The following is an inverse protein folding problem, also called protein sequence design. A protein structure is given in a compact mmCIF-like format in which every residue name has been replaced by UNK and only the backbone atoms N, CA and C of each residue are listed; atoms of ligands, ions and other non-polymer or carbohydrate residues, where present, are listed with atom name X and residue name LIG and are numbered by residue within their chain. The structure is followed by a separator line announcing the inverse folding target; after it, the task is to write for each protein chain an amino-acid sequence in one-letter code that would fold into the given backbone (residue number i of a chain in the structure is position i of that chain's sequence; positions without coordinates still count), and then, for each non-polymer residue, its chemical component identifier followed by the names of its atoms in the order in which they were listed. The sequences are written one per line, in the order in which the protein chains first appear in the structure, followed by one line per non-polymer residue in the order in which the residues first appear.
data_IF_473188973206
#
_entry.id   IF_473188973206
#
_cell.length_a   1.000
_cell.length_b   1.000
_cell.length_c   1.000
_cell.angle_alpha   90.00
_cell.angle_beta   90.00
_cell.angle_gamma   90.00
#
_symmetry.space_group_name_H-M   'P 1'
#
loop_
_entity.id
_entity.type
_entity.pdbx_description
1 polymer ?
#
# COMPACT_ATOMS: atom_id res chain seq x y z
N UNK A 1 -6.41 -10.09 13.93
CA UNK A 1 -5.28 -10.21 12.42
C UNK A 1 -3.79 -9.97 12.74
N UNK A 2 -2.99 -10.19 12.36
CA UNK A 2 -1.48 -10.39 12.31
C UNK A 2 -1.37 -9.83 10.79
N UNK A 3 -0.46 -9.10 10.49
CA UNK A 3 0.68 -9.21 9.53
C UNK A 3 0.50 -10.47 8.61
N UNK A 4 0.86 -11.55 8.68
CA UNK A 4 0.85 -12.84 8.63
C UNK A 4 -0.28 -13.53 8.38
N UNK A 5 -1.21 -13.25 8.96
CA UNK A 5 -2.58 -13.76 8.55
C UNK A 5 -3.04 -13.35 7.37
N UNK A 6 -2.96 -12.49 6.69
CA UNK A 6 -3.50 -12.18 5.20
C UNK A 6 -2.87 -12.97 4.11
N UNK A 7 -1.89 -14.15 4.40
CA UNK A 7 -1.29 -14.72 3.63
C UNK A 7 -1.98 -16.65 3.73
N UNK A 8 -2.74 -16.30 4.55
CA UNK A 8 -3.85 -17.60 5.03
C UNK A 8 -4.48 -17.53 4.77
N UNK A 9 -4.50 -18.98 4.22
CA UNK A 9 -6.21 -19.06 3.12
C UNK A 9 -7.64 -18.94 4.04
N UNK A 10 -8.29 -18.14 3.25
CA UNK A 10 -9.80 -18.03 3.93
C UNK A 10 -9.77 -16.89 4.44
N UNK A 11 -8.63 -16.26 5.41
CA UNK A 11 -8.32 -15.18 6.04
C UNK A 11 -9.26 -13.74 5.07
N UNK A 12 -8.13 -13.68 4.37
CA UNK A 12 -8.72 -12.49 3.65
C UNK A 12 -9.94 -12.07 2.85
N UNK A 13 -10.61 -13.44 3.09
CA UNK A 13 -11.66 -13.64 2.23
C UNK A 13 -13.05 -13.28 3.50
N UNK A 14 -12.61 -13.53 4.75
CA UNK A 14 -13.33 -13.74 5.95
C UNK A 14 -13.49 -11.99 6.04
N UNK A 15 -12.59 -11.12 5.91
CA UNK A 15 -12.14 -10.32 6.72
C UNK A 15 -12.30 -8.74 5.51
N UNK A 16 -12.71 -9.66 4.24
CA UNK A 16 -12.48 -8.52 3.23
C UNK A 16 -13.63 -7.19 2.77
N UNK A 17 -14.93 -7.47 3.57
CA UNK A 17 -15.79 -6.43 4.04
C UNK A 17 -15.76 -5.64 5.07
N UNK A 18 -14.30 -5.91 6.24
CA UNK A 18 -14.57 -5.10 7.68
C UNK A 18 -12.84 -4.19 6.98
N UNK A 19 -11.85 -5.08 6.46
CA UNK A 19 -10.83 -4.04 5.78
C UNK A 19 -10.38 -4.14 4.67
N UNK A 20 -10.08 -2.67 3.88
CA UNK A 20 -9.75 -2.58 2.70
C UNK A 20 -8.26 -3.70 2.00
N UNK A 21 -7.39 -3.41 2.94
CA UNK A 21 -6.28 -4.39 2.90
C UNK A 21 -6.65 -5.80 2.19
N UNK A 22 -7.43 -6.15 3.15
CA UNK A 22 -8.14 -8.00 3.26
C UNK A 22 -9.17 -7.85 1.61
N UNK A 23 -9.72 -7.02 1.76
CA UNK A 23 -10.19 -6.62 0.22
C UNK A 23 -9.35 -7.12 -0.97
N UNK A 24 -8.80 -5.95 -0.82
CA UNK A 24 -7.08 -6.43 -2.15
C UNK A 24 -6.80 -7.31 -2.55
N UNK A 25 -6.14 -7.69 -0.82
CA UNK A 25 -5.29 -8.93 -1.32
C UNK A 25 -6.78 -10.08 -1.44
N UNK A 26 -7.80 -10.20 -1.23
CA UNK A 26 -8.75 -11.35 -1.49
C UNK A 26 -8.90 -11.30 -3.18
N UNK A 27 -9.01 -9.67 -3.76
CA UNK A 27 -8.69 -9.69 -5.21
C UNK A 27 -8.30 -10.27 -5.76
N UNK A 28 -6.53 -10.03 -5.02
CA UNK A 28 -5.43 -10.62 -5.62
C UNK A 28 -5.43 -11.85 -5.59
N UNK A 29 -6.02 -13.18 -4.43
CA UNK A 29 -6.17 -14.18 -4.70
C UNK A 29 -7.22 -15.10 -5.74
N UNK A 30 -7.96 -13.99 -6.35
CA UNK A 30 -9.07 -14.13 -7.43
C UNK A 30 -8.28 -14.36 -8.40
N UNK A 31 -7.45 -13.37 -8.68
CA UNK A 31 -6.88 -12.76 -10.30
C UNK A 31 -5.83 -13.80 -10.49
N UNK A 32 -5.12 -14.04 -9.60
CA UNK A 32 -3.81 -14.41 -9.54
C UNK A 32 -3.91 -16.02 -9.35
N UNK A 33 -3.20 -17.15 -9.76
CA UNK A 33 -3.59 -18.73 -9.57
C UNK A 33 -1.57 -18.91 -9.10
N UNK A 34 -1.83 -19.93 -8.30
CA UNK A 34 -0.87 -20.51 -8.17
C UNK A 34 -0.62 -20.14 -6.69
N UNK A 35 0.72 -20.26 -5.85
CA UNK A 35 0.73 -19.78 -4.55
C UNK A 35 1.67 -18.39 -4.36
N UNK A 36 0.90 -17.98 -3.50
CA UNK A 36 0.95 -16.15 -3.29
C UNK A 36 2.12 -15.78 -3.16
N UNK A 37 3.50 -16.30 -3.07
CA UNK A 37 4.57 -15.81 -2.62
C UNK A 37 5.45 -15.92 -4.41
N UNK A 38 5.01 -16.52 -5.22
CA UNK A 38 5.59 -16.88 -6.55
C UNK A 38 5.00 -15.34 -7.18
N UNK A 39 3.37 -15.42 -7.44
CA UNK A 39 2.86 -13.95 -7.99
C UNK A 39 2.74 -12.63 -7.29
N UNK A 40 3.19 -12.87 -5.83
CA UNK A 40 2.95 -11.48 -5.09
C UNK A 40 4.01 -11.53 -4.18
N UNK A 41 5.26 -11.74 -4.20
CA UNK A 41 6.36 -11.87 -3.54
C UNK A 41 6.68 -10.74 -2.70
N UNK A 42 6.32 -9.61 -3.07
CA UNK A 42 6.58 -8.14 -2.39
C UNK A 42 5.37 -8.31 -0.89
N UNK A 43 4.49 -8.49 -1.13
CA UNK A 43 3.27 -9.09 -0.13
C UNK A 43 3.68 -9.92 0.73
N UNK A 44 3.91 -11.37 -0.09
CA UNK A 44 4.94 -11.85 0.94
C UNK A 44 5.36 -11.63 1.83
N UNK A 45 6.58 -11.05 1.47
CA UNK A 45 7.88 -10.54 2.50
C UNK A 45 6.79 -9.87 3.46
N UNK A 46 6.28 -8.64 2.62
CA UNK A 46 5.75 -7.42 4.08
C UNK A 46 4.63 -8.81 4.87
N UNK A 47 4.08 -9.78 4.43
CA UNK A 47 3.51 -10.61 6.12
C UNK A 47 4.50 -10.78 6.83
N UNK A 48 5.61 -10.99 6.82
CA UNK A 48 6.63 -11.04 7.81
C UNK A 48 6.56 -10.17 8.73
N UNK A 49 6.58 -8.99 8.36
CA UNK A 49 6.43 -7.69 9.03
C UNK A 49 5.65 -7.75 10.71
N UNK A 50 6.28 -7.46 12.03
CA UNK A 50 5.73 -8.24 13.06
C UNK A 50 4.41 -7.35 13.61
N UNK A 51 4.07 -6.37 12.91
CA UNK A 51 2.80 -5.25 13.00
C UNK A 51 2.69 -4.60 11.93
N UNK A 52 1.18 -4.24 11.93
CA UNK A 52 0.65 -3.37 11.08
C UNK A 52 1.00 -1.97 11.18
N UNK A 53 1.08 -1.41 12.20
CA UNK A 53 1.75 -0.40 12.51
C UNK A 53 3.51 -0.08 11.88
N UNK A 54 4.01 -1.16 11.78
CA UNK A 54 5.39 -1.38 10.81
C UNK A 54 5.18 -1.24 9.64
N UNK A 55 3.92 -2.14 8.69
CA UNK A 55 3.59 -2.10 7.44
C UNK A 55 3.32 -1.22 7.06
N UNK A 56 2.43 0.06 7.67
CA UNK A 56 1.77 1.01 7.72
C UNK A 56 3.17 1.95 7.66
N UNK A 57 4.15 2.17 8.47
CA UNK A 57 5.13 2.72 8.48
C UNK A 57 6.15 2.58 7.05
N UNK A 58 6.73 1.23 6.79
CA UNK A 58 6.94 0.63 5.24
C UNK A 58 6.73 1.03 3.98
N UNK A 59 5.33 0.88 4.30
CA UNK A 59 4.30 1.06 2.71
C UNK A 59 4.69 2.88 2.60
N UNK A 60 4.06 3.60 3.13
CA UNK A 60 4.53 5.06 3.02
C UNK A 60 6.03 5.44 2.78
N UNK A 61 6.69 4.48 3.66
CA UNK A 61 7.98 4.79 2.62
C UNK A 61 8.13 4.36 1.59
N UNK A 62 7.89 3.29 1.40
CA UNK A 62 7.68 3.11 -0.22
C UNK A 62 6.66 3.47 -1.23
N UNK A 63 5.68 3.72 -0.59
CA UNK A 63 4.56 4.73 -1.78
C UNK A 63 5.67 6.16 -2.10
N UNK A 64 6.55 7.04 -1.16
CA UNK A 64 7.07 8.26 -1.60
C UNK A 64 8.28 8.10 -2.23
N UNK A 65 9.11 6.62 -2.26
CA UNK A 65 10.17 6.16 -2.97
C UNK A 65 9.58 5.55 -4.45
N UNK A 66 9.29 4.61 -4.36
CA UNK A 66 8.19 3.56 -5.26
C UNK A 66 7.63 4.21 -6.45
N UNK A 67 6.83 5.43 -6.15
CA UNK A 67 5.51 6.54 -6.78
C UNK A 67 6.06 7.81 -6.81
N UNK A 68 5.88 8.07 -5.94
CA UNK A 68 5.91 9.44 -5.69
C UNK A 68 7.46 10.43 -6.03
N UNK A 69 8.54 9.21 -5.73
CA UNK A 69 9.77 9.42 -6.19
C UNK A 69 10.03 8.97 -7.74
N UNK A 70 9.33 8.31 -8.48
CA UNK A 70 9.76 7.66 -9.83
C UNK A 70 8.85 8.68 -10.92
N UNK A 71 9.50 9.11 -11.43
CA UNK A 71 9.30 9.77 -12.91
C UNK A 71 8.34 9.26 -13.58
N UNK A 72 8.80 7.99 -14.16
CA UNK A 72 7.96 7.42 -14.87
C UNK A 72 6.31 7.03 -14.85
N UNK A 73 6.39 7.16 -13.06
CA UNK A 73 4.80 6.82 -12.93
C UNK A 73 3.77 8.09 -12.69
N UNK A 74 5.04 9.08 -11.56
CA UNK A 74 4.26 10.95 -11.56
C UNK A 74 4.10 11.59 -13.12
N UNK A 75 4.69 11.24 -14.08
CA UNK A 75 5.27 11.74 -15.40
C UNK A 75 3.47 12.41 -15.63
N UNK A 76 2.23 12.15 -15.17
CA UNK A 76 1.10 12.43 -15.53
C UNK A 76 0.24 13.05 -14.66
N UNK A 77 0.84 13.31 -13.69
CA UNK A 77 0.09 14.32 -12.18
C UNK A 77 -0.21 15.84 -12.86
N UNK A 78 -1.18 15.39 -12.91
CA UNK A 78 -1.87 17.23 -13.18
C UNK A 78 -1.61 18.13 -11.82
N UNK A 79 -1.53 18.68 -12.26
CA UNK A 79 -1.49 20.14 -11.55
C UNK A 79 -1.98 21.58 -11.74
N UNK A 80 -3.26 22.16 -10.67
CA UNK A 80 -4.29 23.08 -11.37
C UNK A 80 -3.95 24.23 -9.90
N UNK A 81 -5.20 24.80 -9.54
CA UNK A 81 -5.83 25.91 -8.63
C UNK A 81 -5.85 24.72 -7.20
N UNK A 82 -6.04 23.23 -7.25
CA UNK A 82 -6.10 22.80 -5.93
C UNK A 82 -5.08 21.93 -5.06
N UNK A 83 -3.91 22.03 -6.37
CA UNK A 83 -2.84 20.95 -6.00
C UNK A 83 -1.83 22.36 -7.14
N UNK A 84 -1.00 23.17 -6.70
CA UNK A 84 -0.56 23.92 -7.11
C UNK A 84 0.88 23.14 -7.55
N UNK A 85 1.27 23.26 -8.53
CA UNK A 85 3.33 23.30 -8.90
C UNK A 85 4.22 24.26 -8.45
N UNK A 86 3.93 24.72 -7.30
CA UNK A 86 4.67 25.83 -6.52
C UNK A 86 5.49 25.21 -5.22
N UNK A 87 6.04 26.16 -5.13
CA UNK A 87 7.41 25.47 -3.78
C UNK A 87 5.93 25.66 -2.13
N UNK A 88 6.08 24.94 -1.73
CA UNK A 88 5.47 24.67 -0.22
C UNK A 88 5.84 26.02 0.18
N UNK A 89 4.75 26.83 0.71
CA UNK A 89 5.15 27.47 1.98
C UNK A 89 4.31 27.48 3.18
N UNK A 90 5.57 26.86 4.05
CA UNK A 90 5.15 26.87 5.45
C UNK A 90 4.32 28.05 5.99
N UNK A 91 3.03 28.24 6.60
CA UNK A 91 2.13 28.81 7.34
C UNK A 91 2.93 28.99 8.80
N UNK A 92 3.15 30.17 8.64
CA UNK A 92 3.88 30.60 10.10
C UNK A 92 3.24 30.13 11.64
N UNK A 93 2.10 29.33 11.47
CA UNK A 93 1.37 29.48 12.38
C UNK A 93 1.03 27.71 12.82
N UNK A 94 1.59 27.10 12.33
CA UNK A 94 1.57 24.95 11.89
C UNK A 94 2.50 24.95 12.89
N UNK A 95 2.10 24.84 14.80
CA UNK A 95 3.21 24.24 15.25
C UNK A 95 3.35 22.59 14.94
#
# INVERSE_FOLDING_TARGET
IEPKSFTTPGIAEAYSRDYMFMGCIEFISKVKTGPFHEHSNQLWNISGVPSWAKVNAGLIKMYKAEVLGKFPVVQHVVFGNLLPFRPYQKVANEK
#
